data_IF_728925576901
#
_entry.id   IF_728925576901
#
_cell.length_a   1.000
_cell.length_b   1.000
_cell.length_c   1.000
_cell.angle_alpha   90.00
_cell.angle_beta   90.00
_cell.angle_gamma   90.00
#
_symmetry.space_group_name_H-M   'P 1'
#
loop_
_entity.id
_entity.type
_entity.pdbx_description
1 polymer ?
#
# COMPACT_ATOMS: atom_id res chain seq x y z
N UNK A 1 -21.84 10.58 -1.65
CA UNK A 1 -21.59 9.20 -1.93
C UNK A 1 -19.91 8.84 -2.25
N UNK A 2 -19.55 8.16 -1.52
CA UNK A 2 -18.01 7.95 -1.28
C UNK A 2 -17.76 6.62 -1.88
N UNK A 3 -16.44 6.61 -2.61
CA UNK A 3 -15.89 5.61 -3.57
C UNK A 3 -15.12 4.92 -2.79
N UNK A 4 -15.54 3.29 -2.25
CA UNK A 4 -14.83 2.38 -1.34
C UNK A 4 -14.14 1.74 -2.39
N UNK A 5 -12.92 1.09 -1.60
CA UNK A 5 -12.04 0.08 -1.89
C UNK A 5 -12.86 -0.60 -2.30
N UNK A 6 -12.14 -1.60 -3.46
CA UNK A 6 -13.13 -3.02 -3.86
C UNK A 6 -12.62 -3.91 -3.09
N UNK A 7 -13.10 -5.43 -2.84
CA UNK A 7 -12.34 -6.06 -2.39
C UNK A 7 -11.39 -7.27 -3.02
N UNK A 8 -10.43 -7.77 -2.47
CA UNK A 8 -9.40 -8.02 -2.82
C UNK A 8 -8.96 -9.67 -1.98
N UNK A 9 -7.94 -10.30 -2.81
CA UNK A 9 -7.31 -11.37 -2.23
C UNK A 9 -6.07 -11.91 -2.84
N UNK A 10 -5.05 -11.51 -2.18
CA UNK A 10 -3.78 -11.62 -2.26
C UNK A 10 -2.76 -12.36 -1.28
N UNK A 11 -1.54 -12.05 -1.81
CA UNK A 11 -0.23 -13.29 -0.54
C UNK A 11 0.52 -12.38 -0.39
N UNK A 12 1.06 -11.93 1.18
CA UNK A 12 2.27 -11.47 1.30
C UNK A 12 3.41 -11.93 1.26
N UNK A 13 4.26 -11.66 2.01
CA UNK A 13 5.50 -11.78 2.21
C UNK A 13 5.70 -13.14 2.81
N UNK A 14 4.76 -13.43 3.83
CA UNK A 14 4.87 -15.04 4.70
C UNK A 14 4.19 -15.65 3.91
N UNK A 15 3.43 -15.84 2.66
CA UNK A 15 2.92 -16.95 2.24
C UNK A 15 1.09 -16.64 2.34
N UNK A 16 0.71 -15.63 3.36
CA UNK A 16 -0.22 -15.78 3.76
C UNK A 16 -1.70 -14.95 3.20
N UNK A 17 -2.69 -15.28 3.12
CA UNK A 17 -3.75 -14.69 2.41
C UNK A 17 -4.28 -13.23 2.61
N UNK A 18 -4.24 -12.26 2.39
CA UNK A 18 -4.40 -10.92 3.01
C UNK A 18 -5.70 -10.13 2.15
N UNK A 19 -6.57 -10.57 2.32
CA UNK A 19 -8.08 -9.82 1.90
C UNK A 19 -8.23 -8.31 3.15
N UNK A 20 -9.62 -7.63 2.67
CA UNK A 20 -9.71 -6.40 3.17
C UNK A 20 -10.25 -6.75 4.50
N UNK A 21 -10.35 -8.04 5.20
CA UNK A 21 -10.71 -8.13 5.93
C UNK A 21 -9.27 -8.47 7.19
N UNK A 22 -8.47 -8.45 6.94
CA UNK A 22 -7.54 -7.87 7.36
C UNK A 22 -6.83 -6.37 7.57
N UNK A 23 -7.95 -5.93 7.06
CA UNK A 23 -7.58 -4.16 7.25
C UNK A 23 -8.90 -4.21 7.79
N UNK A 24 -9.98 -4.74 8.33
CA UNK A 24 -11.77 -4.12 9.12
C UNK A 24 -10.93 -3.34 10.07
N UNK A 25 -11.73 -2.48 10.51
CA UNK A 25 -11.56 -1.19 11.11
C UNK A 25 -10.27 -0.54 11.75
N UNK A 26 -9.35 -0.66 10.21
CA UNK A 26 -8.18 -0.30 10.21
C UNK A 26 -8.44 0.88 9.35
N UNK A 27 -7.70 2.36 9.79
CA UNK A 27 -7.40 2.88 8.72
C UNK A 27 -5.45 2.42 8.11
N UNK A 28 -5.77 2.76 6.79
CA UNK A 28 -3.95 2.45 6.15
C UNK A 28 -3.69 2.98 5.21
N UNK A 29 -2.26 2.86 4.93
CA UNK A 29 -1.80 3.41 3.85
C UNK A 29 -1.53 2.53 2.79
N UNK A 30 -1.74 2.89 1.45
CA UNK A 30 -1.87 2.18 0.33
C UNK A 30 -0.97 2.59 -0.61
N UNK A 31 0.40 1.99 -1.24
CA UNK A 31 1.03 1.87 -2.09
C UNK A 31 1.06 1.16 -3.13
N UNK A 32 1.80 0.98 -4.03
CA UNK A 32 2.18 0.35 -5.50
C UNK A 32 3.45 0.53 -5.34
N UNK A 33 4.63 -0.78 -5.88
CA UNK A 33 5.57 -0.61 -5.89
C UNK A 33 6.25 -1.97 -6.39
N UNK A 34 7.49 -2.37 -6.89
CA UNK A 34 8.08 -3.69 -7.15
C UNK A 34 9.11 -3.37 -6.78
N UNK A 35 10.25 -4.71 -6.38
CA UNK A 35 11.37 -4.54 -5.82
C UNK A 35 12.52 -4.37 -6.41
N UNK A 36 12.63 -4.66 -7.43
CA UNK A 36 13.44 -4.20 -8.99
C UNK A 36 13.47 -3.24 -9.11
N UNK A 37 12.59 -1.98 -8.88
CA UNK A 37 12.79 -0.80 -9.18
C UNK A 37 14.21 -0.04 -8.20
N UNK A 38 15.16 0.88 -8.64
CA UNK A 38 15.77 1.35 -8.33
C UNK A 38 16.22 2.73 -8.20
N UNK A 39 15.03 3.51 -8.50
CA UNK A 39 14.71 5.22 -8.63
C UNK A 39 13.71 5.67 -7.31
N UNK A 40 12.55 5.12 -7.66
CA UNK A 40 11.34 5.73 -6.42
C UNK A 40 11.16 5.02 -5.66
N UNK A 41 11.43 3.74 -6.19
CA UNK A 41 10.73 2.70 -4.87
C UNK A 41 11.56 2.48 -3.63
N UNK A 42 12.69 2.97 -3.64
CA UNK A 42 13.60 2.80 -2.79
C UNK A 42 13.30 4.18 -1.72
N UNK A 43 12.94 5.04 -2.32
CA UNK A 43 12.70 6.20 -1.27
C UNK A 43 10.95 6.16 -0.76
N UNK A 44 10.26 5.43 -1.58
CA UNK A 44 8.90 5.44 -1.18
C UNK A 44 8.86 4.19 0.02
N UNK A 45 9.70 3.37 -0.04
CA UNK A 45 10.29 1.90 0.87
C UNK A 45 10.46 2.65 1.91
N UNK A 46 11.62 3.40 2.27
CA UNK A 46 12.00 4.07 3.10
C UNK A 46 10.97 5.26 4.06
N UNK A 47 10.43 6.03 3.11
CA UNK A 47 9.32 6.49 3.47
C UNK A 47 8.15 6.07 4.75
N UNK A 48 7.58 4.51 3.88
CA UNK A 48 6.55 3.98 4.59
C UNK A 48 7.09 3.33 5.57
N UNK A 49 8.55 3.05 5.83
CA UNK A 49 9.51 2.65 6.98
C UNK A 49 9.44 3.93 7.75
N UNK A 50 9.51 5.03 7.45
CA UNK A 50 9.29 6.15 8.35
C UNK A 50 7.56 6.58 9.26
N UNK A 51 6.83 6.21 8.60
CA UNK A 51 5.20 5.69 9.04
C UNK A 51 4.99 4.08 9.79
N UNK A 52 5.49 3.34 9.67
CA UNK A 52 5.86 2.41 10.33
C UNK A 52 6.46 2.43 11.84
N UNK A 53 7.52 3.12 12.15
CA UNK A 53 7.75 3.39 13.13
C UNK A 53 6.77 3.92 13.92
N UNK A 54 6.18 5.37 13.23
CA UNK A 54 5.16 6.16 13.99
C UNK A 54 4.39 5.33 14.54
N UNK A 55 3.75 4.05 13.56
CA UNK A 55 2.94 3.50 14.21
C UNK A 55 2.74 2.14 14.92
N UNK A 56 3.86 1.86 15.21
CA UNK A 56 3.89 0.48 15.56
C UNK A 56 3.54 0.02 16.37
N UNK A 57 3.29 0.89 17.57
CA UNK A 57 2.60 1.06 19.15
C UNK A 57 0.79 1.03 18.34
N UNK A 58 1.07 1.52 17.83
CA UNK A 58 -0.89 2.05 17.21
C UNK A 58 -1.82 0.75 16.30
N UNK A 59 -2.89 0.12 17.59
CA UNK A 59 -3.71 -0.76 16.53
C UNK A 59 -4.70 -0.63 15.68
N UNK A 60 -4.70 0.83 15.57
CA UNK A 60 -5.69 1.08 14.86
C UNK A 60 -5.33 1.19 13.05
N UNK A 61 -3.69 1.50 12.69
CA UNK A 61 -3.14 1.87 11.43
C UNK A 61 -2.59 0.46 11.13
N UNK A 62 -2.69 0.62 9.93
CA UNK A 62 -1.45 -0.26 9.09
C UNK A 62 -1.34 -0.17 7.66
N UNK A 63 -0.36 -0.83 7.01
CA UNK A 63 0.00 -0.39 5.62
C UNK A 63 -0.18 -1.30 4.87
N UNK A 64 0.11 -1.27 3.26
CA UNK A 64 -0.35 -2.05 2.49
C UNK A 64 0.23 -2.07 1.29
N UNK A 65 1.57 -2.69 0.82
CA UNK A 65 1.97 -2.27 -0.23
C UNK A 65 1.68 -3.66 -1.30
N UNK A 66 1.74 -3.09 -2.51
CA UNK A 66 1.10 -3.89 -3.84
C UNK A 66 2.19 -3.85 -4.75
N UNK A 67 2.82 -5.03 -4.86
CA UNK A 67 3.66 -5.13 -5.80
C UNK A 67 3.16 -5.38 -7.25
N UNK A 68 3.98 -4.06 -8.70
CA UNK A 68 3.04 -4.23 -9.46
C UNK A 68 3.59 -4.99 -10.85
N UNK A 69 4.48 -6.12 -10.18
CA UNK A 69 5.28 -7.11 -11.23
C UNK A 69 5.14 -8.70 -10.21
N UNK A 70 3.70 -8.98 -10.02
CA UNK A 70 3.81 -9.98 -9.56
C UNK A 70 4.82 -11.55 -10.04
N UNK A 71 4.98 -11.43 -11.07
CA UNK A 71 5.84 -12.50 -12.01
C UNK A 71 7.03 -12.33 -11.34
N UNK A 72 7.47 -11.15 -10.67
CA UNK A 72 9.22 -11.05 -10.33
C UNK A 72 8.94 -11.12 -8.93
N UNK A 73 8.13 -10.40 -8.01
CA UNK A 73 7.97 -10.39 -7.01
C UNK A 73 7.11 -11.89 -6.29
N UNK A 74 7.57 -12.03 -5.97
CA UNK A 74 7.60 -13.81 -5.70
C UNK A 74 6.95 -14.17 -4.01
N UNK A 75 6.57 -14.59 -3.20
CA UNK A 75 6.50 -14.37 -2.01
C UNK A 75 7.63 -14.83 -1.01
N UNK A 76 8.84 -15.93 -2.20
CA UNK A 76 10.41 -15.77 -1.93
C UNK A 76 11.13 -14.28 -1.67
N UNK A 77 10.70 -13.35 -2.90
CA UNK A 77 11.22 -12.28 -3.12
C UNK A 77 10.92 -10.94 -2.31
N UNK A 78 9.43 -10.93 -1.91
CA UNK A 78 9.14 -10.35 -1.07
C UNK A 78 9.57 -10.64 0.23
N UNK A 79 9.91 -11.50 0.51
CA UNK A 79 10.38 -11.60 1.92
C UNK A 79 11.43 -11.25 2.04
N UNK A 80 12.74 -12.14 1.31
CA UNK A 80 13.74 -11.10 1.10
C UNK A 80 13.72 -9.62 1.02
N UNK A 81 12.76 -9.11 0.49
CA UNK A 81 13.16 -7.48 0.51
C UNK A 81 12.43 -6.97 1.75
N UNK A 82 11.23 -7.57 2.37
CA UNK A 82 10.92 -7.58 3.74
C UNK A 82 11.92 -7.49 4.86
N UNK A 83 12.55 -8.55 4.47
CA UNK A 83 13.95 -8.35 5.52
C UNK A 83 14.71 -7.29 5.40
N UNK A 84 15.33 -7.23 4.27
CA UNK A 84 16.11 -5.97 3.85
C UNK A 84 15.94 -4.91 4.10
N UNK A 85 14.62 -4.77 4.26
CA UNK A 85 13.93 -3.17 4.23
C UNK A 85 13.38 -2.66 5.51
N UNK A 86 13.26 -4.09 6.89
CA UNK A 86 12.94 -4.21 7.85
C UNK A 86 11.21 -3.49 8.12
N UNK A 87 10.25 -4.64 7.30
CA UNK A 87 9.19 -4.42 7.09
C UNK A 87 8.40 -5.90 8.20
N UNK A 88 7.65 -5.24 9.26
CA UNK A 88 7.07 -6.07 10.10
C UNK A 88 5.98 -6.00 9.66
N UNK A 89 5.72 -7.70 9.60
CA UNK A 89 4.49 -8.00 9.15
C UNK A 89 2.79 -8.14 9.81
N UNK A 90 3.30 -7.62 11.17
CA UNK A 90 2.16 -7.42 11.68
C UNK A 90 1.13 -5.80 11.59
N UNK A 91 2.53 -4.85 11.25
CA UNK A 91 1.50 -3.69 10.44
C UNK A 91 2.08 -3.35 9.10
N UNK A 92 2.20 -4.14 8.10
CA UNK A 92 2.88 -4.05 7.07
C UNK A 92 3.05 -4.87 5.88
N UNK A 93 1.97 -5.04 4.97
CA UNK A 93 1.50 -6.89 5.11
C UNK A 93 2.29 -5.94 2.67
N UNK A 94 3.41 -6.70 2.34
CA UNK A 94 3.68 -6.14 0.79
C UNK A 94 2.85 -7.84 0.59
N UNK A 95 2.19 -7.56 -0.56
CA UNK A 95 1.22 -8.44 -1.51
C UNK A 95 1.53 -8.30 -2.78
N UNK A 96 1.45 -9.59 -3.20
CA UNK A 96 1.58 -9.81 -4.38
C UNK A 96 0.52 -11.28 -4.96
N UNK A 97 0.25 -11.27 -6.35
CA UNK A 97 -0.86 -12.15 -6.62
C UNK A 97 -1.25 -12.40 -8.21
N UNK A 98 -2.62 -11.87 -8.42
CA UNK A 98 -3.18 -12.11 -10.18
C UNK A 98 -2.87 -10.25 -10.47
N UNK A 99 -2.34 -10.14 -11.57
CA UNK A 99 -1.69 -8.70 -12.16
C UNK A 99 -2.59 -8.29 -12.26
N UNK A 100 -3.72 -8.95 -12.69
CA UNK A 100 -5.12 -8.16 -13.62
C UNK A 100 -6.07 -7.45 -11.98
N UNK A 101 -6.02 -8.14 -10.96
CA UNK A 101 -6.18 -7.74 -10.15
C UNK A 101 -6.10 -6.56 -9.06
N UNK A 102 -4.68 -6.73 -9.09
CA UNK A 102 -3.86 -5.53 -8.51
C UNK A 102 -3.80 -4.22 -9.78
N UNK A 103 -3.78 -4.33 -10.88
CA UNK A 103 -4.25 -2.84 -11.71
C UNK A 103 -5.59 -2.75 -11.41
N UNK A 104 -6.61 -3.59 -11.32
CA UNK A 104 -7.84 -2.86 -11.26
C UNK A 104 -7.88 -2.17 -10.07
N UNK A 105 -7.57 -2.63 -9.05
CA UNK A 105 -7.34 -2.19 -7.62
C UNK A 105 -6.46 -0.43 -8.20
N UNK A 106 -5.29 -0.90 -8.26
CA UNK A 106 -4.51 0.71 -8.53
C UNK A 106 -5.29 1.77 -9.46
N UNK A 107 -5.73 0.99 -10.67
CA UNK A 107 -6.62 2.18 -11.12
C UNK A 107 -7.85 2.67 -11.29
N UNK A 108 -8.63 1.54 -10.94
CA UNK A 108 -10.51 1.72 -10.43
C UNK A 108 -10.69 1.89 -8.83
N UNK A 109 -9.63 1.29 -8.18
CA UNK A 109 -10.29 1.70 -6.58
C UNK A 109 -9.32 2.38 -5.93
N UNK A 110 -8.33 2.22 -5.99
CA UNK A 110 -7.27 3.53 -5.19
C UNK A 110 -6.91 4.54 -5.98
N UNK A 111 -7.41 4.44 -6.92
CA UNK A 111 -7.09 5.73 -8.07
C UNK A 111 -5.95 6.15 -8.18
N UNK A 112 -4.62 4.90 -8.19
CA UNK A 112 -3.15 5.56 -7.97
C UNK A 112 -2.66 6.18 -9.10
N UNK A 113 -3.04 5.96 -10.67
CA UNK A 113 -2.94 6.67 -11.34
C UNK A 113 -3.85 6.26 -12.11
N UNK A 114 -3.81 7.45 -13.13
CA UNK A 114 -5.00 7.62 -14.34
C UNK A 114 -4.88 7.52 -16.07
N UNK A 115 -3.93 6.24 -15.74
CA UNK A 115 -3.72 6.19 -16.99
C UNK A 115 -4.65 4.52 -17.52
N UNK A 116 -4.83 4.31 -18.66
CA UNK A 116 -5.30 3.01 -18.80
C UNK A 116 -4.47 1.69 -19.02
N UNK A 117 -5.06 0.40 -19.30
CA UNK A 117 -4.39 -0.55 -19.23
C UNK A 117 -5.08 -2.01 -19.27
N UNK A 118 -4.49 -3.07 -20.00
CA UNK A 118 -5.25 -4.02 -19.87
C UNK A 118 -5.10 -5.42 -18.60
N UNK A 119 -3.92 -4.81 -18.11
CA UNK A 119 -3.33 -5.63 -17.29
C UNK A 119 -2.52 -6.75 -17.23
N UNK A 120 -2.33 -6.61 -18.43
CA UNK A 120 -1.48 -7.71 -19.57
C UNK A 120 -0.04 -7.79 -18.89
N UNK A 121 0.74 -8.78 -20.20
CA UNK A 121 2.09 -8.94 -20.01
C UNK A 121 2.94 -7.41 -20.45
N UNK A 122 2.69 -6.43 -21.15
CA UNK A 122 2.75 -5.64 -21.63
C UNK A 122 2.27 -4.15 -20.67
N UNK A 123 1.33 -4.04 -19.67
CA UNK A 123 0.87 -2.93 -19.08
C UNK A 123 1.83 -3.12 -17.48
N UNK A 124 1.90 -1.78 -17.40
CA UNK A 124 3.31 -1.24 -16.44
C UNK A 124 2.53 -0.24 -15.50
N UNK A 125 2.00 -0.31 -14.25
CA UNK A 125 1.41 0.72 -13.31
C UNK A 125 2.72 1.71 -12.80
N UNK A 126 2.86 2.72 -12.75
CA UNK A 126 4.30 3.38 -12.46
C UNK A 126 3.15 4.50 -11.17
N UNK A 127 3.53 4.72 -10.27
CA UNK A 127 3.00 5.56 -9.18
C UNK A 127 4.12 5.93 -8.39
N UNK A 128 3.67 7.28 -7.64
CA UNK A 128 4.77 7.62 -6.43
C UNK A 128 3.61 7.75 -5.02
N UNK A 129 2.25 7.84 -5.63
CA UNK A 129 0.81 8.07 -4.81
C UNK A 129 1.14 7.45 -3.37
N UNK A 130 1.33 7.76 -2.10
CA UNK A 130 0.44 6.54 -0.75
C UNK A 130 -0.94 7.17 -1.00
N UNK A 131 -2.32 6.50 -0.42
CA UNK A 131 -3.53 6.68 -0.53
C UNK A 131 -3.50 6.23 1.39
N UNK A 132 -4.34 7.43 1.79
CA UNK A 132 -5.37 7.07 2.89
C UNK A 132 -6.05 6.70 2.80
N UNK A 133 -6.41 5.46 3.62
CA UNK A 133 -8.03 4.88 3.75
C UNK A 133 -8.35 4.98 4.98
N UNK A 134 -9.44 4.97 5.25
CA UNK A 134 -10.49 4.76 6.18
C UNK A 134 -11.23 3.74 7.07
N UNK A 135 -11.70 3.83 8.25
CA UNK A 135 -12.28 2.53 8.50
C UNK A 135 -13.47 2.07 7.70
N UNK A 136 -13.94 3.14 7.14
CA UNK A 136 -14.89 2.32 6.11
C UNK A 136 -14.53 2.39 4.43
N UNK A 137 -13.08 2.12 4.36
CA UNK A 137 -12.54 1.66 3.28
C UNK A 137 -12.55 2.62 2.25
N UNK A 138 -12.83 4.05 2.35
CA UNK A 138 -12.86 5.15 1.40
C UNK A 138 -11.21 6.05 1.99
N UNK A 139 -11.25 6.60 0.01
CA UNK A 139 -9.77 7.69 0.64
C UNK A 139 -9.85 8.57 1.34
N UNK A 140 -9.20 8.99 1.88
CA UNK A 140 -9.39 9.86 2.48
C UNK A 140 -8.39 11.37 1.84
N UNK A 141 -7.27 10.55 1.58
CA UNK A 141 -6.17 11.76 1.03
C UNK A 141 -4.82 10.87 -0.22
N UNK A 142 -4.29 11.83 -1.22
CA UNK A 142 -3.42 11.73 -1.92
C UNK A 142 -2.30 11.90 -1.49
N UNK A 143 -0.51 11.40 -1.23
CA UNK A 143 0.31 12.27 -0.74
C UNK A 143 1.32 11.42 -1.74
N UNK A 144 2.63 12.16 -2.19
CA UNK A 144 3.52 12.03 -2.76
C UNK A 144 4.42 11.22 -2.17
N UNK A 145 4.49 9.72 -2.13
CA UNK A 145 5.36 9.05 -1.24
C UNK A 145 7.15 9.01 -1.58
N UNK A 146 7.29 10.09 -2.14
CA UNK A 146 8.63 10.30 -2.38
C UNK A 146 9.82 11.82 -1.23
N UNK A 147 8.17 12.55 -1.21
CA UNK A 147 8.46 13.95 -0.54
C UNK A 147 8.31 13.69 0.87
N UNK A 148 8.77 14.11 1.61
CA UNK A 148 9.19 14.24 2.87
C UNK A 148 8.36 15.05 4.06
N UNK A 149 7.50 16.39 3.04
CA UNK A 149 6.63 17.56 3.59
C UNK A 149 5.22 16.29 3.60
N UNK A 150 5.04 15.78 2.70
CA UNK A 150 3.60 14.73 2.35
C UNK A 150 3.48 13.85 3.49
N UNK A 151 5.15 13.24 3.60
CA UNK A 151 4.67 12.45 4.84
C UNK A 151 4.59 12.64 6.39
N UNK A 152 4.83 13.84 6.14
CA UNK A 152 4.73 14.93 7.40
C UNK A 152 3.45 15.23 7.49
N UNK A 153 2.37 15.50 6.72
CA UNK A 153 1.11 15.33 6.30
C UNK A 153 0.52 14.61 5.86
N UNK A 154 0.92 13.53 5.75
CA UNK A 154 -0.18 12.71 6.36
C UNK A 154 -0.08 11.55 7.24
N UNK A 155 1.03 11.87 8.24
CA UNK A 155 0.87 11.59 9.47
C UNK A 155 0.04 12.21 10.69
N UNK A 156 0.15 13.55 10.37
CA UNK A 156 -0.94 14.68 10.83
C UNK A 156 -2.19 14.48 10.36
N UNK A 157 -2.93 14.02 9.26
CA UNK A 157 -3.82 13.76 8.83
C UNK A 157 -4.50 12.14 9.74
N UNK A 158 -3.44 11.65 9.64
CA UNK A 158 -3.80 9.99 10.28
C UNK A 158 -4.22 10.29 11.42
N UNK A 159 -3.58 11.26 12.39
CA UNK A 159 -3.99 11.81 13.89
C UNK A 159 -5.37 12.76 13.76
N UNK A 160 -6.29 13.26 12.88
CA UNK A 160 -7.17 13.77 12.99
C UNK A 160 -8.00 12.92 12.05
N UNK A 161 -7.83 11.63 11.47
CA UNK A 161 -8.44 11.26 11.20
C UNK A 161 -8.62 9.88 12.63
N UNK A 162 -7.90 9.49 13.53
CA UNK A 162 -8.03 8.83 14.61
C UNK A 162 -9.62 9.92 15.23
N UNK A 163 -9.54 10.99 15.26
CA UNK A 163 -10.54 11.67 15.85
C UNK A 163 -11.45 11.63 15.75
N UNK A 164 -11.66 11.35 14.33
CA UNK A 164 -13.36 11.26 13.90
C UNK A 164 -14.05 10.47 14.47
N UNK A 165 -13.37 9.20 15.06
CA UNK A 165 -13.94 7.91 15.30
C UNK A 165 -13.91 8.05 17.26
N UNK A 166 -13.76 9.17 17.76
CA UNK A 166 -13.86 9.67 19.50
C UNK A 166 -15.27 9.82 19.70
#
# INVERSE_FOLDING_TARGET
>A
KYHKIADFSLINQNGETITQDNYKDKIYVADFFFTTCKTICPIMTKNMHIIQKEIITDNEVMLLSHSVTPEIDTVAQLKRYAKEKHVNSSKWNLVTGDKKQIYELARKSYLAVKDNGDGGPFDMVHTENFMLIDKKRQIRGFYDGTNLEDIERLLADIAILKEEYK
#
